data_IF_950841983660
#
_entry.id   IF_950841983660
#
_cell.length_a   1.000
_cell.length_b   1.000
_cell.length_c   1.000
_cell.angle_alpha   90.00
_cell.angle_beta   90.00
_cell.angle_gamma   90.00
#
_symmetry.space_group_name_H-M   'P 1'
#
loop_
_entity.id
_entity.type
_entity.pdbx_description
1 polymer ?
#
# COMPACT_ATOMS: atom_id res chain seq x y z
N UNK A 1 -47.81 -23.70 14.07
CA UNK A 1 -47.48 -24.86 14.19
C UNK A 1 -47.08 -25.42 12.61
N UNK A 2 -45.63 -25.37 12.21
CA UNK A 2 -45.02 -26.48 12.55
C UNK A 2 -45.19 -27.10 10.73
N UNK A 3 -44.30 -27.62 9.67
CA UNK A 3 -42.99 -27.48 9.78
C UNK A 3 -42.40 -27.16 8.44
N UNK A 4 -41.25 -26.78 8.80
CA UNK A 4 -40.27 -26.49 7.88
C UNK A 4 -39.20 -27.87 8.05
N UNK A 5 -39.20 -28.55 7.44
CA UNK A 5 -38.38 -29.55 7.53
C UNK A 5 -38.06 -30.43 5.94
N UNK A 6 -37.57 -30.06 5.23
CA UNK A 6 -37.13 -30.82 3.66
C UNK A 6 -35.86 -30.15 3.02
N UNK A 7 -35.06 -29.71 4.25
CA UNK A 7 -33.68 -29.10 3.57
C UNK A 7 -31.97 -30.05 4.95
N UNK A 8 -32.45 -30.83 5.36
CA UNK A 8 -31.38 -31.52 5.81
C UNK A 8 -30.81 -32.99 5.59
N UNK A 9 -30.99 -33.58 4.06
CA UNK A 9 -30.42 -34.85 4.09
C UNK A 9 -29.30 -34.67 2.70
N UNK A 10 -28.13 -34.05 2.49
CA UNK A 10 -27.39 -33.94 1.56
C UNK A 10 -26.12 -33.45 1.68
N UNK A 11 -25.85 -34.39 3.02
CA UNK A 11 -24.31 -33.37 3.38
C UNK A 11 -23.47 -35.05 4.35
N UNK A 12 -23.77 -36.10 3.95
CA UNK A 12 -23.37 -37.15 4.19
C UNK A 12 -23.01 -38.11 3.00
N UNK A 13 -21.59 -37.52 2.40
CA UNK A 13 -20.46 -38.63 1.67
C UNK A 13 -19.57 -37.62 1.21
N UNK A 14 -18.55 -37.42 2.31
CA UNK A 14 -17.03 -37.15 1.93
C UNK A 14 -15.87 -37.39 3.07
N UNK A 15 -16.42 -38.64 3.72
CA UNK A 15 -15.75 -38.94 4.56
C UNK A 15 -15.49 -40.91 4.14
N UNK A 16 -14.31 -41.16 3.22
CA UNK A 16 -14.20 -42.11 2.91
C UNK A 16 -13.13 -41.48 1.86
N UNK A 17 -11.53 -41.10 2.28
CA UNK A 17 -10.27 -40.88 1.75
C UNK A 17 -9.28 -42.27 2.18
N UNK A 18 -8.84 -42.98 1.21
CA UNK A 18 -7.96 -44.05 1.70
C UNK A 18 -6.93 -43.41 2.46
N UNK A 19 -6.79 -43.49 3.96
CA UNK A 19 -5.48 -43.90 4.31
C UNK A 19 -4.12 -44.93 4.04
N UNK A 20 -3.38 -44.12 3.89
CA UNK A 20 -2.08 -44.68 4.12
C UNK A 20 -0.99 -43.75 3.71
N UNK A 21 -0.81 -42.50 3.34
CA UNK A 21 0.13 -41.28 2.80
C UNK A 21 0.87 -40.70 4.70
N UNK A 22 1.49 -42.16 5.18
CA UNK A 22 1.86 -41.91 6.92
C UNK A 22 3.51 -42.63 6.51
N UNK A 23 4.34 -42.34 5.57
CA UNK A 23 5.70 -42.51 5.70
C UNK A 23 6.26 -41.64 5.22
N UNK A 24 6.84 -40.34 4.98
CA UNK A 24 7.90 -40.01 4.60
C UNK A 24 8.76 -39.34 6.02
N UNK A 25 9.47 -39.83 6.30
CA UNK A 25 10.75 -38.74 6.91
C UNK A 25 11.54 -37.58 6.48
N UNK A 26 11.55 -36.41 7.06
CA UNK A 26 12.40 -35.51 6.14
C UNK A 26 12.64 -35.32 5.11
N UNK A 27 11.48 -33.77 5.11
CA UNK A 27 11.91 -32.48 4.28
C UNK A 27 11.59 -31.75 4.94
N UNK A 28 12.76 -31.33 5.98
CA UNK A 28 13.39 -29.83 6.15
C UNK A 28 13.60 -29.36 4.58
N UNK A 29 12.40 -28.31 4.41
CA UNK A 29 12.27 -26.81 3.63
C UNK A 29 11.90 -26.14 4.04
N UNK A 30 12.40 -25.62 5.76
CA UNK A 30 12.05 -24.20 5.72
C UNK A 30 12.78 -23.43 4.74
N UNK A 31 11.95 -22.33 4.19
CA UNK A 31 12.65 -21.13 3.43
C UNK A 31 11.24 -20.04 3.60
N UNK A 32 11.37 -19.42 4.88
CA UNK A 32 10.58 -17.77 4.76
C UNK A 32 11.90 -17.02 3.38
N UNK A 33 10.70 -17.03 2.43
CA UNK A 33 11.41 -15.62 1.44
C UNK A 33 10.02 -15.71 1.17
N UNK A 34 9.78 -14.04 1.99
CA UNK A 34 8.54 -13.12 1.14
C UNK A 34 6.59 -13.52 1.00
N UNK A 35 6.25 -13.27 2.21
CA UNK A 35 5.01 -13.81 2.54
C UNK A 35 3.79 -13.57 1.52
N UNK A 36 4.00 -13.54 0.34
CA UNK A 36 2.80 -13.35 -0.90
C UNK A 36 1.79 -13.79 -0.50
N UNK A 37 0.80 -13.65 0.40
CA UNK A 37 -0.60 -13.83 0.04
C UNK A 37 -1.26 -12.57 -0.80
N UNK A 38 -1.07 -13.24 -2.07
CA UNK A 38 -1.54 -12.16 -3.34
C UNK A 38 -3.22 -11.87 -2.65
N UNK A 39 -3.17 -10.90 -3.20
CA UNK A 39 -4.50 -10.34 -3.28
C UNK A 39 -5.83 -10.72 -2.55
N UNK A 40 -6.10 -11.55 -1.16
CA UNK A 40 -7.23 -11.60 -0.77
C UNK A 40 -7.63 -10.00 -0.33
N UNK A 41 -9.09 -9.97 -0.60
CA UNK A 41 -9.58 -8.61 -0.32
C UNK A 41 -10.08 -8.71 0.64
N UNK A 42 -9.10 -8.80 2.05
CA UNK A 42 -8.94 -8.25 3.54
C UNK A 42 -9.21 -6.91 3.42
N UNK A 43 -10.31 -6.69 4.54
CA UNK A 43 -10.74 -5.81 5.20
C UNK A 43 -9.90 -4.47 5.42
N UNK A 44 -8.26 -4.83 5.55
CA UNK A 44 -7.48 -3.59 5.58
C UNK A 44 -7.03 -3.30 4.08
N UNK A 45 -7.57 -4.02 3.16
CA UNK A 45 -7.37 -3.25 1.59
C UNK A 45 -8.14 -2.30 1.75
N UNK A 46 -9.44 -2.39 1.44
CA UNK A 46 -10.52 -1.69 1.20
C UNK A 46 -10.45 -0.52 1.96
N UNK A 47 -10.07 -0.22 3.14
CA UNK A 47 -9.81 0.75 4.22
C UNK A 47 -8.65 1.74 4.40
N UNK A 48 -7.65 0.73 3.61
CA UNK A 48 -6.37 1.48 2.98
C UNK A 48 -6.94 2.41 1.37
N UNK A 49 -7.37 2.01 0.57
CA UNK A 49 -7.31 2.91 -0.07
C UNK A 49 -8.74 3.69 -0.06
N UNK A 50 -9.06 3.41 0.93
CA UNK A 50 -10.14 4.72 1.37
C UNK A 50 -9.65 5.49 1.92
N UNK A 51 -8.24 5.68 2.77
CA UNK A 51 -7.42 6.37 3.17
C UNK A 51 -6.68 7.02 2.72
N UNK A 52 -6.55 6.50 1.71
CA UNK A 52 -5.30 7.03 0.71
C UNK A 52 -6.05 8.09 -0.17
N UNK A 53 -7.13 7.82 -0.80
CA UNK A 53 -8.08 8.66 -0.95
C UNK A 53 -8.27 9.75 -0.41
N UNK A 54 -8.78 9.80 0.95
CA UNK A 54 -9.45 10.78 1.77
C UNK A 54 -7.91 11.77 2.09
N UNK A 55 -6.43 11.35 2.64
CA UNK A 55 -5.42 11.61 2.71
C UNK A 55 -5.15 12.30 2.00
N UNK A 56 -5.06 11.78 0.55
CA UNK A 56 -4.53 12.82 -0.44
C UNK A 56 -5.60 14.00 -0.55
N UNK A 57 -6.58 14.00 -0.52
CA UNK A 57 -7.46 15.22 -0.62
C UNK A 57 -7.72 16.31 0.03
N UNK A 58 -7.14 15.54 1.63
CA UNK A 58 -7.11 16.71 2.74
C UNK A 58 -5.63 17.39 2.13
N UNK A 59 -4.29 16.70 1.73
CA UNK A 59 -3.60 17.31 1.77
C UNK A 59 -3.69 18.01 0.73
N UNK A 60 -3.88 17.80 -0.24
CA UNK A 60 -4.33 18.74 -1.70
C UNK A 60 -5.14 20.03 -1.14
N UNK A 61 -5.92 19.90 -0.37
CA UNK A 61 -7.24 21.43 0.35
C UNK A 61 -6.42 21.94 1.47
N UNK A 62 -6.31 21.35 2.01
CA UNK A 62 -5.62 21.74 3.40
C UNK A 62 -4.35 21.82 3.94
N UNK A 63 -3.37 21.60 3.27
CA UNK A 63 -1.90 21.77 3.32
C UNK A 63 -1.30 22.56 2.48
N UNK A 64 -1.07 24.30 2.35
CA UNK A 64 -0.58 25.04 1.18
C UNK A 64 0.25 25.79 2.56
N UNK A 65 1.27 24.96 3.43
CA UNK A 65 1.92 25.80 3.51
C UNK A 65 3.29 25.93 2.69
N UNK A 66 3.86 26.52 2.82
CA UNK A 66 5.19 26.66 2.01
C UNK A 66 6.60 26.06 2.42
N UNK A 67 6.33 25.57 3.68
CA UNK A 67 7.79 24.56 3.76
C UNK A 67 6.71 22.78 3.61
N UNK A 68 5.80 23.19 3.11
CA UNK A 68 5.65 21.68 3.11
C UNK A 68 5.55 21.67 1.40
N UNK A 69 6.30 21.25 0.85
CA UNK A 69 6.05 20.82 -0.85
C UNK A 69 5.20 20.45 -1.67
N UNK A 70 5.45 20.19 -3.13
CA UNK A 70 4.43 19.20 -3.49
C UNK A 70 4.35 17.38 -2.94
N UNK A 71 3.97 17.23 -1.87
CA UNK A 71 4.04 15.99 -1.72
C UNK A 71 2.87 15.09 -2.18
N UNK A 72 3.40 13.77 -2.74
CA UNK A 72 2.57 13.14 -3.51
C UNK A 72 2.10 11.59 -2.46
N UNK A 73 0.84 10.83 -1.69
CA UNK A 73 0.94 10.10 -1.24
C UNK A 73 1.28 9.06 -2.17
N UNK A 74 1.95 8.06 -2.09
CA UNK A 74 2.36 6.81 -3.29
C UNK A 74 1.12 5.56 -2.72
N UNK A 75 1.56 5.35 -1.46
CA UNK A 75 0.83 4.26 -1.20
C UNK A 75 0.48 3.30 0.82
N UNK A 76 -0.71 3.11 0.93
CA UNK A 76 -0.87 2.99 2.30
C UNK A 76 -0.93 1.56 2.26
N UNK A 77 -0.22 1.39 3.30
CA UNK A 77 -0.38 -0.10 4.06
C UNK A 77 -1.10 0.01 5.36
N UNK A 78 -2.07 -0.74 5.88
CA UNK A 78 -2.72 -1.10 6.82
C UNK A 78 -2.79 -2.20 7.65
N UNK A 79 -2.34 -2.55 8.92
CA UNK A 79 -2.05 -3.82 9.49
C UNK A 79 -3.35 -4.14 9.51
N UNK A 80 -3.48 -5.46 9.85
CA UNK A 80 -4.59 -6.78 9.96
C UNK A 80 -5.13 -6.23 10.73
N UNK A 81 -5.01 -6.00 11.59
CA UNK A 81 -6.15 -5.02 13.15
C UNK A 81 -6.74 -3.71 13.16
N UNK A 82 -6.40 -2.92 12.10
CA UNK A 82 -6.60 -1.30 11.78
C UNK A 82 -6.24 -0.63 12.52
N UNK A 83 -5.25 -1.09 13.57
CA UNK A 83 -4.47 -0.18 14.38
C UNK A 83 -4.03 0.73 13.58
N UNK A 84 -2.93 0.94 12.99
CA UNK A 84 -2.18 1.69 12.14
C UNK A 84 -1.71 1.51 10.91
N UNK A 85 -1.74 2.23 10.19
CA UNK A 85 -1.99 2.69 9.33
C UNK A 85 -0.39 3.31 8.70
N UNK A 86 0.13 2.74 7.83
CA UNK A 86 1.27 3.47 7.29
C UNK A 86 1.17 3.97 5.70
N UNK A 87 1.15 5.57 5.97
CA UNK A 87 1.20 6.49 4.75
C UNK A 87 2.69 6.83 3.69
N UNK A 88 2.97 5.78 2.68
CA UNK A 88 4.38 6.21 2.09
C UNK A 88 3.86 7.78 1.09
N UNK A 89 4.98 8.54 1.34
CA UNK A 89 4.73 9.70 0.34
C UNK A 89 6.07 10.09 -0.12
N UNK A 90 6.21 10.80 -1.63
CA UNK A 90 7.14 11.13 -1.95
C UNK A 90 7.24 12.83 -2.09
N UNK A 91 8.56 13.28 -2.25
CA UNK A 91 7.95 15.09 -2.13
C UNK A 91 9.31 15.46 -3.17
N UNK A 92 8.43 16.25 -4.35
CA UNK A 92 9.18 17.13 -5.00
C UNK A 92 10.32 18.20 -4.43
N UNK A 93 11.54 17.66 -4.33
CA UNK A 93 12.93 18.74 -3.78
C UNK A 93 13.72 18.17 -3.51
N UNK A 94 14.71 18.98 -2.96
CA UNK A 94 16.17 18.44 -2.43
C UNK A 94 15.67 17.96 -0.95
N UNK A 95 17.00 17.43 -0.27
CA UNK A 95 16.90 16.83 1.17
C UNK A 95 16.69 17.19 1.93
N UNK A 96 17.06 18.42 2.05
CA UNK A 96 16.30 19.51 2.73
C UNK A 96 15.29 19.46 3.17
N UNK A 97 14.28 19.84 2.26
CA UNK A 97 12.88 19.93 1.71
C UNK A 97 12.12 18.90 1.90
N UNK A 98 12.46 17.47 1.61
CA UNK A 98 12.16 16.13 2.25
C UNK A 98 12.34 16.57 4.00
N UNK A 99 13.19 16.85 4.78
CA UNK A 99 13.01 16.98 6.09
C UNK A 99 12.03 17.64 6.43
N UNK A 100 12.24 18.59 5.84
CA UNK A 100 11.31 20.29 6.46
C UNK A 100 9.64 19.80 6.23
N UNK A 101 9.41 18.90 5.19
CA UNK A 101 8.30 18.60 4.85
C UNK A 101 7.75 17.34 5.79
N UNK A 102 8.86 16.19 6.35
CA UNK A 102 8.66 15.05 7.05
C UNK A 102 8.23 15.64 8.41
N UNK A 103 8.81 17.04 9.01
CA UNK A 103 8.45 17.39 10.15
C UNK A 103 7.00 18.23 10.00
N UNK A 104 6.52 18.78 8.65
CA UNK A 104 5.61 19.57 8.60
C UNK A 104 4.00 18.41 8.69
N UNK A 105 4.34 17.12 8.21
CA UNK A 105 3.65 16.53 8.09
C UNK A 105 3.10 15.20 9.53
N UNK A 106 4.29 15.39 10.09
CA UNK A 106 4.45 14.63 11.43
C UNK A 106 3.16 15.79 12.70
N UNK A 107 4.00 17.43 12.29
CA UNK A 107 2.86 18.37 12.95
C UNK A 107 1.14 18.18 12.57
N UNK A 108 1.25 17.93 11.36
CA UNK A 108 -0.51 17.92 10.15
C UNK A 108 -0.88 16.37 11.19
N UNK A 109 -0.12 15.89 11.52
CA UNK A 109 -0.88 14.61 12.05
C UNK A 109 -2.08 14.38 12.69
N UNK A 110 -2.33 15.27 13.50
CA UNK A 110 -3.71 15.58 14.29
C UNK A 110 -4.47 15.94 13.68
N UNK A 111 -4.00 16.80 12.75
CA UNK A 111 -5.06 17.43 12.00
C UNK A 111 -5.61 16.96 11.09
N UNK A 112 -5.03 15.76 10.10
CA UNK A 112 -4.98 14.78 9.60
C UNK A 112 -6.06 13.58 10.15
N UNK A 113 -5.77 13.34 11.02
CA UNK A 113 -6.69 12.23 11.57
C UNK A 113 -7.93 12.76 12.16
N UNK A 114 -8.41 13.81 12.51
CA UNK A 114 -9.76 14.26 12.87
C UNK A 114 -10.35 14.77 11.69
N UNK A 115 -9.63 14.84 10.59
CA UNK A 115 -10.40 14.82 9.39
C UNK A 115 -10.85 12.93 8.76
N UNK A 116 -10.02 12.86 9.11
CA UNK A 116 -10.04 11.14 8.78
C UNK A 116 -10.95 10.67 9.76
N UNK A 117 -10.98 10.97 11.34
CA UNK A 117 -12.15 10.27 12.08
C UNK A 117 -13.81 11.04 11.31
N UNK A 118 -13.71 12.11 10.45
CA UNK A 118 -15.02 12.50 10.08
C UNK A 118 -16.08 12.02 9.16
N UNK A 119 -14.48 11.39 7.92
CA UNK A 119 -15.11 10.78 7.01
C UNK A 119 -15.03 9.40 7.18
N UNK A 120 -14.44 8.57 7.71
CA UNK A 120 -14.21 7.28 7.92
C UNK A 120 -15.12 7.00 9.22
N UNK A 121 -16.43 6.30 8.95
CA UNK A 121 -17.55 6.00 10.19
C UNK A 121 -17.42 4.77 10.29
N UNK A 122 -16.17 4.67 11.04
CA UNK A 122 -15.41 3.79 11.68
C UNK A 122 -15.32 4.18 13.59
N UNK A 123 -15.55 3.35 14.52
CA UNK A 123 -15.34 3.07 15.64
C UNK A 123 -13.51 3.38 16.46
N UNK A 124 -13.15 3.52 15.82
CA UNK A 124 -11.45 3.39 15.99
C UNK A 124 -10.56 3.89 14.70
N UNK A 125 -10.15 5.16 14.64
CA UNK A 125 -9.53 5.72 13.62
C UNK A 125 -8.28 5.47 13.70
N UNK A 126 -7.54 4.58 12.84
CA UNK A 126 -5.99 4.27 12.95
C UNK A 126 -4.95 5.28 13.11
N UNK A 127 -3.85 5.08 14.06
CA UNK A 127 -2.69 6.25 13.79
C UNK A 127 -1.94 6.20 12.77
N UNK A 128 -1.64 7.25 12.17
CA UNK A 128 -0.91 7.53 11.26
C UNK A 128 0.50 7.98 11.04
N UNK A 129 1.02 6.88 10.42
CA UNK A 129 2.43 7.04 10.30
C UNK A 129 3.30 7.23 9.08
N UNK A 130 3.60 8.40 8.69
CA UNK A 130 4.37 8.70 7.52
C UNK A 130 5.47 8.35 7.43
N UNK A 131 6.07 7.70 5.89
CA UNK A 131 7.24 6.99 5.62
C UNK A 131 7.53 7.80 4.31
N UNK A 132 8.89 8.39 3.94
CA UNK A 132 9.09 8.43 2.68
C UNK A 132 8.87 7.46 1.90
N UNK A 133 9.14 7.29 0.59
CA UNK A 133 9.00 5.97 -0.47
C UNK A 133 10.46 6.78 -1.18
N UNK A 134 11.38 6.03 -0.84
CA UNK A 134 12.86 5.72 -1.40
C UNK A 134 12.68 5.49 -2.26
N UNK A 135 11.77 4.27 -2.81
CA UNK A 135 11.77 3.56 -4.37
C UNK A 135 11.99 4.46 -6.02
N UNK A 136 11.30 6.00 -5.17
CA UNK A 136 10.72 6.97 -6.66
C UNK A 136 12.43 7.65 -6.93
N UNK A 137 13.29 7.73 -6.07
CA UNK A 137 14.46 8.52 -6.33
C UNK A 137 15.07 7.52 -7.52
N UNK A 138 14.94 5.91 -7.03
CA UNK A 138 15.57 5.27 -8.05
C UNK A 138 14.99 4.96 -9.92
N UNK A 139 13.86 5.45 -9.13
CA UNK A 139 12.97 5.86 -10.81
C UNK A 139 13.38 6.28 -11.53
N UNK A 140 13.56 8.28 -11.31
CA UNK A 140 13.95 9.12 -11.41
C UNK A 140 15.97 9.08 -12.31
N UNK A 141 16.76 8.14 -11.35
CA UNK A 141 17.58 7.66 -12.00
C UNK A 141 17.83 6.96 -13.21
N UNK A 142 16.66 5.82 -13.17
CA UNK A 142 16.41 5.00 -14.56
C UNK A 142 15.85 5.50 -15.50
N UNK A 143 15.03 7.00 -16.10
CA UNK A 143 14.65 7.71 -16.71
C UNK A 143 15.55 8.63 -17.13
N UNK A 144 16.31 8.89 -16.54
CA UNK A 144 17.44 9.87 -17.06
C UNK A 144 18.65 9.11 -18.15
N UNK A 145 18.84 7.77 -17.68
CA UNK A 145 19.65 6.97 -17.94
C UNK A 145 19.08 6.36 -19.63
N UNK A 146 18.05 6.27 -19.71
CA UNK A 146 17.64 5.61 -20.54
C UNK A 146 17.07 7.16 -21.81
N UNK A 147 16.91 7.86 -21.29
CA UNK A 147 16.74 9.45 -21.88
C UNK A 147 18.28 9.56 -22.55
N UNK A 148 19.31 9.48 -21.80
CA UNK A 148 20.95 9.83 -22.55
C UNK A 148 21.08 8.82 -23.41
N UNK A 149 20.71 7.09 -23.25
CA UNK A 149 20.47 5.91 -24.83
C UNK A 149 19.84 6.85 -25.41
N UNK A 150 18.83 6.96 -25.63
CA UNK A 150 17.60 7.87 -27.09
C UNK A 150 18.63 8.70 -27.66
N UNK A 151 18.59 9.92 -26.37
CA UNK A 151 19.53 10.98 -27.67
C UNK A 151 20.41 10.89 -28.12
N UNK A 152 21.45 9.63 -27.79
CA UNK A 152 22.59 9.50 -28.53
C UNK A 152 22.39 8.55 -29.68
N UNK A 153 21.01 7.46 -29.46
CA UNK A 153 20.27 6.91 -30.75
C UNK A 153 19.93 8.39 -32.20
N UNK A 154 19.46 9.15 -31.89
CA UNK A 154 18.64 9.98 -32.09
C UNK A 154 19.90 10.58 -33.14
N UNK A 155 21.20 10.96 -32.62
CA UNK A 155 22.36 11.80 -33.52
C UNK A 155 22.33 10.85 -34.68
N UNK A 156 22.23 10.08 -34.68
CA UNK A 156 23.20 8.81 -35.39
C UNK A 156 22.70 8.77 -37.22
N UNK A 157 21.20 9.32 -37.44
CA UNK A 157 20.81 8.83 -38.22
C UNK A 157 20.48 10.55 -39.55
N UNK A 158 21.29 11.51 -39.00
CA UNK A 158 20.78 12.59 -39.64
C UNK A 158 22.44 12.36 -40.47
N UNK A 159 23.13 11.69 -41.76
CA UNK A 159 24.12 12.09 -42.04
C UNK A 159 24.18 11.19 -43.67
N UNK A 160 23.19 11.54 -44.14
CA UNK A 160 23.79 11.67 -45.56
C UNK A 160 22.52 11.90 -46.28
N UNK A 161 23.25 13.39 -47.15
CA UNK A 161 22.11 13.67 -48.42
C UNK A 161 23.78 14.45 -49.07
#
# INVERSE_FOLDING_TARGET
MSHSTHCLKKLNQRLNGPGWLKSVPGLLISSTINGECFLEFKRSHRVGETILKEVSEILNRGLKDPRVGYVTITAVDVTPDLSIARVFYTVIGDEKERHQTGEGLAKATPYIRRQLSQRLRMRRTPEIEFRYDTSIDYGNHIESLLKDIENERSDDDQGDN
#
